data_IF_915464579744
#
_entry.id   IF_915464579744
#
_cell.length_a   1.000
_cell.length_b   1.000
_cell.length_c   1.000
_cell.angle_alpha   90.00
_cell.angle_beta   90.00
_cell.angle_gamma   90.00
#
_symmetry.space_group_name_H-M   'P 1'
#
loop_
_entity.id
_entity.type
_entity.pdbx_description
1 polymer ?
#
# COMPACT_ATOMS: atom_id res chain seq x y z
N UNK A 1 -48.61 28.96 -30.72
CA UNK A 1 -48.04 27.59 -29.99
C UNK A 1 -47.66 27.98 -28.98
N UNK A 2 -46.03 28.40 -29.07
CA UNK A 2 -45.05 28.39 -28.14
C UNK A 2 -45.42 29.31 -26.42
N UNK A 3 -46.13 30.85 -27.54
CA UNK A 3 -46.35 32.06 -26.60
C UNK A 3 -47.13 30.96 -25.32
N UNK A 4 -48.66 30.57 -26.23
CA UNK A 4 -49.70 30.36 -25.59
C UNK A 4 -49.06 29.15 -24.60
N UNK A 5 -48.09 28.25 -24.33
CA UNK A 5 -47.28 27.45 -23.36
C UNK A 5 -46.88 27.45 -22.55
N UNK A 6 -45.96 28.43 -22.80
CA UNK A 6 -45.01 29.27 -21.63
C UNK A 6 -46.06 30.29 -20.97
N UNK A 7 -46.82 31.08 -21.30
CA UNK A 7 -48.00 31.44 -20.50
C UNK A 7 -48.72 30.46 -19.78
N UNK A 8 -49.01 29.13 -20.07
CA UNK A 8 -49.71 28.89 -19.05
C UNK A 8 -48.54 27.79 -18.31
N UNK A 9 -47.26 27.80 -18.76
CA UNK A 9 -46.84 27.56 -17.47
C UNK A 9 -46.32 28.41 -16.63
N UNK A 10 -46.27 29.61 -16.76
CA UNK A 10 -45.97 30.81 -15.83
C UNK A 10 -47.23 31.04 -14.87
N UNK A 11 -48.41 30.87 -15.14
CA UNK A 11 -49.50 30.63 -14.55
C UNK A 11 -49.57 29.58 -13.56
N UNK A 12 -48.99 28.83 -13.98
CA UNK A 12 -49.31 27.58 -12.70
C UNK A 12 -47.99 27.24 -12.32
N UNK A 13 -47.16 28.12 -12.24
CA UNK A 13 -45.54 28.28 -11.35
C UNK A 13 -45.55 27.44 -10.03
N UNK A 14 -46.77 27.64 -9.60
CA UNK A 14 -46.45 26.67 -8.21
C UNK A 14 -46.54 25.35 -8.04
N UNK A 15 -47.12 24.96 -8.92
CA UNK A 15 -47.33 23.78 -9.63
C UNK A 15 -46.33 22.87 -10.19
N UNK A 16 -45.58 23.65 -11.10
CA UNK A 16 -44.96 23.42 -11.81
C UNK A 16 -43.44 23.71 -11.52
N UNK A 17 -43.09 24.40 -10.47
CA UNK A 17 -42.15 24.40 -9.75
C UNK A 17 -42.03 23.37 -8.63
N UNK A 18 -42.78 22.87 -8.19
CA UNK A 18 -42.90 21.65 -7.47
C UNK A 18 -42.15 20.51 -8.02
N UNK A 19 -42.69 19.90 -9.11
CA UNK A 19 -42.21 18.69 -10.19
C UNK A 19 -41.42 18.75 -11.12
N UNK A 20 -40.92 20.59 -11.22
CA UNK A 20 -39.19 20.54 -11.60
C UNK A 20 -38.64 20.68 -10.32
N UNK A 21 -38.77 21.08 -9.19
CA UNK A 21 -38.06 20.53 -7.63
C UNK A 21 -37.63 18.79 -8.07
N UNK A 22 -38.64 18.17 -8.14
CA UNK A 22 -38.68 16.64 -7.66
C UNK A 22 -37.75 16.48 -9.04
N UNK A 23 -37.87 16.51 -9.97
CA UNK A 23 -37.37 16.18 -11.59
C UNK A 23 -35.37 16.60 -10.70
N UNK A 24 -35.27 17.64 -10.65
CA UNK A 24 -33.62 17.98 -10.32
C UNK A 24 -33.58 17.08 -9.50
N UNK A 25 -34.09 16.80 -8.20
CA UNK A 25 -33.26 15.97 -6.76
C UNK A 25 -33.23 14.49 -7.72
N UNK A 26 -33.69 14.11 -8.35
CA UNK A 26 -34.14 12.47 -9.19
C UNK A 26 -32.82 13.06 -10.24
N UNK A 27 -32.95 13.39 -10.95
CA UNK A 27 -31.87 13.66 -11.51
C UNK A 27 -30.41 13.83 -10.88
N UNK A 28 -30.36 14.86 -10.03
CA UNK A 28 -29.16 14.97 -8.82
C UNK A 28 -28.57 13.72 -8.84
N UNK A 29 -29.42 12.91 -8.06
CA UNK A 29 -29.56 11.24 -7.44
C UNK A 29 -28.84 10.55 -8.63
N UNK A 30 -29.63 10.78 -9.84
CA UNK A 30 -29.33 9.98 -11.28
C UNK A 30 -27.44 10.00 -11.69
N UNK A 31 -27.63 11.57 -11.34
CA UNK A 31 -26.37 11.87 -12.11
C UNK A 31 -25.15 11.40 -11.17
N UNK A 32 -24.96 11.70 -9.88
CA UNK A 32 -24.50 10.99 -8.40
C UNK A 32 -24.08 9.31 -9.08
N UNK A 33 -25.30 8.02 -9.23
CA UNK A 33 -25.32 6.82 -9.47
C UNK A 33 -24.78 6.78 -10.80
N UNK A 34 -24.55 7.47 -12.18
CA UNK A 34 -23.85 7.05 -12.98
C UNK A 34 -22.09 7.68 -12.22
N UNK A 35 -21.86 8.39 -12.01
CA UNK A 35 -20.45 8.95 -11.70
C UNK A 35 -19.58 8.27 -10.97
N UNK A 36 -20.87 7.41 -10.04
CA UNK A 36 -20.00 6.16 -9.00
C UNK A 36 -19.97 5.38 -10.15
N UNK A 37 -20.52 4.61 -10.83
CA UNK A 37 -20.33 3.55 -11.40
C UNK A 37 -19.86 3.82 -12.52
N UNK A 38 -19.35 5.04 -13.43
CA UNK A 38 -18.39 5.00 -14.02
C UNK A 38 -17.00 5.40 -13.51
N UNK A 39 -16.63 5.52 -12.18
CA UNK A 39 -15.80 5.60 -11.32
C UNK A 39 -15.13 4.34 -10.91
N UNK A 40 -16.05 3.29 -10.45
CA UNK A 40 -15.76 1.77 -10.13
C UNK A 40 -15.70 0.96 -11.58
N UNK A 41 -16.13 1.25 -12.88
CA UNK A 41 -15.88 0.82 -14.05
C UNK A 41 -14.20 1.42 -14.87
N UNK A 42 -14.20 2.27 -14.22
CA UNK A 42 -12.67 3.00 -14.51
C UNK A 42 -11.35 2.34 -13.98
N UNK A 43 -11.78 2.08 -12.61
CA UNK A 43 -10.73 1.64 -11.32
C UNK A 43 -10.54 0.06 -11.88
N UNK A 44 -11.71 -0.55 -12.25
CA UNK A 44 -11.66 -2.07 -12.57
C UNK A 44 -10.81 -2.28 -13.78
N UNK A 45 -10.94 -0.84 -14.81
CA UNK A 45 -10.26 -1.46 -15.89
C UNK A 45 -8.36 -0.82 -15.86
N UNK A 46 -8.28 0.06 -14.86
CA UNK A 46 -6.64 0.60 -14.43
C UNK A 46 -5.97 -0.53 -14.68
N UNK A 47 -4.93 -0.84 -14.97
CA UNK A 47 -3.82 -1.96 -14.48
C UNK A 47 -3.18 -2.25 -13.10
N UNK A 48 -3.65 -2.84 -12.60
CA UNK A 48 -3.01 -3.45 -11.26
C UNK A 48 -1.78 -3.47 -10.74
N UNK A 49 -0.87 -3.92 -11.79
CA UNK A 49 0.74 -3.88 -11.40
C UNK A 49 1.31 -5.05 -10.69
N UNK A 50 -0.11 -5.88 -10.81
CA UNK A 50 0.18 -7.24 -10.33
C UNK A 50 -0.53 -7.97 -10.97
N UNK A 51 -0.31 -9.33 -10.60
CA UNK A 51 -0.44 -10.84 -11.15
C UNK A 51 -0.96 -11.51 -10.11
N UNK A 52 -2.31 -11.81 -9.34
CA UNK A 52 -2.54 -12.69 -9.08
C UNK A 52 -3.23 -14.33 -9.11
N UNK A 53 -3.09 -14.43 -10.55
CA UNK A 53 -3.20 -15.94 -10.78
C UNK A 53 -2.58 -17.31 -10.29
N UNK A 54 -3.24 -18.14 -9.66
CA UNK A 54 -2.99 -18.64 -8.49
C UNK A 54 -1.99 -18.41 -7.39
N UNK A 55 -1.76 -17.14 -6.98
CA UNK A 55 -1.54 -16.21 -5.70
C UNK A 55 -2.27 -16.77 -4.63
N UNK A 56 -2.34 -17.61 -3.45
CA UNK A 56 -3.26 -17.91 -2.11
C UNK A 56 -2.71 -17.25 -1.19
N UNK A 57 -3.47 -16.73 -0.27
CA UNK A 57 -3.37 -15.95 0.74
C UNK A 57 -3.69 -16.86 2.32
N UNK A 58 -2.08 -16.74 3.25
CA UNK A 58 -2.40 -17.54 4.32
C UNK A 58 -2.21 -16.43 5.19
N UNK A 59 -3.85 -16.59 5.89
CA UNK A 59 -3.29 -15.62 7.33
C UNK A 59 -3.37 -16.16 8.30
N UNK A 60 -2.03 -15.87 8.72
CA UNK A 60 -1.80 -16.61 10.53
C UNK A 60 -2.43 -15.69 11.71
N UNK A 61 -3.14 -16.53 12.65
CA UNK A 61 -3.88 -15.35 13.59
C UNK A 61 -3.53 -15.70 15.08
N UNK A 62 -2.76 -15.17 16.21
CA UNK A 62 -2.63 -15.67 17.31
C UNK A 62 -4.11 -15.12 18.31
N UNK A 63 -3.92 -16.22 19.30
CA UNK A 63 -4.67 -15.59 20.36
C UNK A 63 -4.60 -14.37 20.87
N UNK A 64 -5.61 -13.36 20.60
CA UNK A 64 -4.91 -11.53 21.29
C UNK A 64 -4.71 -11.85 22.86
N UNK A 65 -5.04 -12.32 23.65
CA UNK A 65 -5.15 -12.48 25.31
C UNK A 65 -3.61 -12.87 25.53
N UNK A 66 -3.41 -14.26 24.42
CA UNK A 66 -1.81 -14.17 24.60
C UNK A 66 -0.35 -13.43 24.39
N UNK A 67 -0.98 -12.69 23.14
CA UNK A 67 -0.37 -11.22 22.58
C UNK A 67 0.00 -9.97 23.88
N UNK A 68 -0.94 -10.17 24.65
CA UNK A 68 -1.09 -9.04 25.99
C UNK A 68 -0.49 -9.60 26.86
N UNK A 69 -0.16 -10.81 26.86
CA UNK A 69 1.27 -11.13 27.85
C UNK A 69 2.49 -10.92 27.57
N UNK A 70 2.65 -10.81 26.44
CA UNK A 70 4.19 -10.86 25.65
C UNK A 70 4.50 -8.92 26.23
N UNK A 71 5.06 -9.06 27.45
CA UNK A 71 5.61 -7.68 27.90
C UNK A 71 7.05 -7.65 27.64
N UNK A 72 7.49 -8.40 27.28
CA UNK A 72 9.14 -8.04 26.16
C UNK A 72 9.25 -8.35 25.28
N UNK A 73 10.57 -7.96 24.45
CA UNK A 73 10.59 -8.01 22.98
C UNK A 73 11.16 -9.25 22.74
N UNK A 74 11.58 -10.32 23.81
CA UNK A 74 11.90 -12.02 23.58
C UNK A 74 10.59 -12.60 23.69
N UNK A 75 9.86 -12.00 24.56
CA UNK A 75 8.72 -12.97 24.33
C UNK A 75 7.92 -12.66 23.13
N UNK A 76 7.57 -11.54 22.66
CA UNK A 76 7.12 -11.48 21.41
C UNK A 76 7.94 -12.01 20.04
N UNK A 77 8.86 -11.88 20.23
CA UNK A 77 10.15 -12.97 19.51
C UNK A 77 9.70 -14.21 19.65
N UNK A 78 9.50 -14.79 20.65
CA UNK A 78 8.93 -16.36 20.64
C UNK A 78 7.96 -16.93 20.31
N UNK A 79 7.11 -16.10 21.12
CA UNK A 79 5.93 -16.06 20.63
C UNK A 79 5.16 -15.64 19.52
N UNK A 80 5.66 -15.00 18.65
CA UNK A 80 4.80 -14.46 17.21
C UNK A 80 6.08 -14.67 16.14
N UNK A 81 7.44 -13.96 16.05
CA UNK A 81 8.09 -14.07 15.01
C UNK A 81 8.50 -15.92 14.41
N UNK A 82 9.70 -16.46 15.73
CA UNK A 82 9.51 -17.56 15.44
C UNK A 82 8.57 -18.87 14.90
N UNK A 83 7.59 -19.29 15.37
CA UNK A 83 6.65 -19.46 14.94
C UNK A 83 5.48 -19.40 13.34
N UNK A 84 5.93 -18.16 13.22
CA UNK A 84 5.41 -17.80 11.45
C UNK A 84 6.50 -18.00 10.95
N UNK A 85 8.15 -17.78 10.98
CA UNK A 85 9.10 -18.10 10.48
C UNK A 85 8.94 -19.45 10.34
N UNK A 86 8.97 -20.22 11.22
CA UNK A 86 8.48 -22.20 10.94
C UNK A 86 7.67 -21.82 10.06
N UNK A 87 6.06 -21.93 9.78
CA UNK A 87 5.12 -21.82 9.22
C UNK A 87 5.43 -21.68 8.04
N UNK A 88 6.51 -20.38 7.78
CA UNK A 88 6.46 -19.42 6.39
C UNK A 88 7.52 -20.79 6.10
N UNK A 89 9.19 -21.38 6.58
CA UNK A 89 9.72 -22.19 6.02
C UNK A 89 9.05 -23.46 5.30
N UNK A 90 8.42 -24.09 6.60
CA UNK A 90 7.23 -25.43 5.81
C UNK A 90 6.26 -25.09 4.13
N UNK A 91 5.83 -23.88 4.52
CA UNK A 91 5.32 -23.75 3.19
C UNK A 91 6.03 -23.61 1.90
N UNK A 92 7.38 -23.16 2.06
CA UNK A 92 8.45 -22.91 0.96
C UNK A 92 9.10 -24.53 0.70
N UNK A 93 8.70 -25.05 1.64
CA UNK A 93 9.17 -26.52 1.30
C UNK A 93 8.03 -27.28 0.66
N UNK A 94 7.52 -27.61 0.62
CA UNK A 94 6.20 -27.60 -0.22
C UNK A 94 6.85 -27.91 -1.51
N UNK A 95 6.44 -28.70 -2.08
CA UNK A 95 7.12 -28.97 -4.11
C UNK A 95 5.72 -28.40 -4.74
N UNK A 96 4.75 -28.12 -4.14
CA UNK A 96 3.67 -27.28 -4.75
C UNK A 96 3.48 -26.19 -4.69
N UNK A 97 4.40 -25.22 -4.11
CA UNK A 97 4.62 -24.10 -3.93
C UNK A 97 5.51 -23.83 -4.14
N UNK A 98 5.86 -22.66 -5.31
CA UNK A 98 6.54 -22.15 -6.64
C UNK A 98 7.59 -21.24 -5.30
N UNK A 99 6.43 -20.19 -5.25
CA UNK A 99 7.50 -19.29 -4.31
C UNK A 99 6.26 -19.17 -2.76
N UNK A 100 7.11 -18.12 -2.17
CA UNK A 100 6.26 -17.89 -1.00
C UNK A 100 6.78 -16.60 -0.24
N UNK A 101 6.27 -15.27 0.05
CA UNK A 101 6.62 -14.16 0.66
C UNK A 101 5.86 -13.65 1.92
N UNK A 102 6.40 -12.99 2.72
CA UNK A 102 5.79 -12.42 3.70
C UNK A 102 5.13 -11.40 3.83
N UNK A 103 4.07 -10.24 4.05
CA UNK A 103 4.04 -8.96 3.73
C UNK A 103 3.14 -8.70 5.44
N UNK A 104 3.47 -7.23 5.74
CA UNK A 104 3.15 -6.73 6.97
C UNK A 104 2.30 -5.58 6.24
N UNK A 105 1.21 -5.14 6.71
CA UNK A 105 0.69 -4.03 6.40
C UNK A 105 -1.00 -3.98 5.99
N UNK A 106 -0.90 -3.36 4.79
CA UNK A 106 -2.61 -3.38 3.81
C UNK A 106 -2.32 -4.12 2.63
N UNK A 107 -3.27 -5.05 2.71
CA UNK A 107 -3.63 -5.78 1.26
C UNK A 107 -3.52 -5.14 0.52
N UNK A 108 -3.42 -6.01 -0.75
CA UNK A 108 -3.57 -5.57 -2.40
C UNK A 108 -4.93 -4.65 -2.25
N UNK A 109 -6.10 -5.74 -1.64
CA UNK A 109 -7.93 -5.29 -2.14
C UNK A 109 -8.11 -4.90 -0.63
N UNK A 110 -7.14 -4.28 0.47
CA UNK A 110 -7.49 -3.77 1.57
C UNK A 110 -8.46 -2.44 1.88
N UNK A 111 -9.35 -2.47 1.87
CA UNK A 111 -10.10 -0.92 2.89
C UNK A 111 -9.33 -0.24 3.61
N UNK A 112 -8.29 -1.13 4.24
CA UNK A 112 -7.30 -0.57 5.40
C UNK A 112 -6.19 -0.42 4.91
N UNK A 113 -5.50 1.26 4.53
CA UNK A 113 -4.32 1.64 4.03
C UNK A 113 -3.53 1.54 5.05
N UNK A 114 -1.88 1.47 5.45
CA UNK A 114 -1.35 2.02 6.27
C UNK A 114 -0.36 3.26 5.29
N UNK A 115 -0.99 4.80 5.42
CA UNK A 115 -0.46 5.84 4.92
C UNK A 115 1.01 6.28 5.91
N UNK A 116 1.86 6.56 5.47
CA UNK A 116 2.91 6.96 5.71
C UNK A 116 2.95 8.77 4.90
N UNK A 117 4.23 9.10 5.55
CA UNK A 117 4.43 10.44 5.11
C UNK A 117 6.02 10.31 5.29
N UNK A 118 6.34 10.85 3.68
CA UNK A 118 7.81 10.73 3.46
C UNK A 118 8.13 12.27 3.57
N UNK A 119 9.57 12.09 3.44
CA UNK A 119 10.29 13.36 3.00
C UNK A 119 11.72 13.34 2.69
N UNK A 120 12.37 14.42 1.73
CA UNK A 120 13.62 14.82 1.24
C UNK A 120 13.92 15.93 2.32
N UNK A 121 15.34 16.34 1.92
CA UNK A 121 16.04 17.29 2.29
C UNK A 121 14.97 18.61 1.73
N UNK A 122 14.08 18.48 0.90
CA UNK A 122 13.70 19.77 -0.02
C UNK A 122 11.58 19.54 0.19
N UNK A 123 11.25 17.80 -0.28
CA UNK A 123 10.13 17.87 -0.24
C UNK A 123 9.51 17.30 0.59
N UNK A 124 7.93 16.85 0.78
CA UNK A 124 7.21 15.98 1.72
C UNK A 124 6.32 15.96 0.59
N UNK A 125 6.25 14.46 1.06
CA UNK A 125 4.92 13.71 0.76
C UNK A 125 4.29 13.33 1.49
N UNK A 126 2.79 13.19 1.80
CA UNK A 126 1.99 12.94 2.81
C UNK A 126 1.22 11.60 2.02
N UNK A 127 0.80 10.72 2.59
CA UNK A 127 -0.23 9.75 2.14
C UNK A 127 0.18 8.84 1.38
N UNK A 128 1.70 8.35 1.44
CA UNK A 128 2.03 7.31 0.86
C UNK A 128 1.87 6.04 1.28
N UNK A 129 1.40 5.37 0.59
CA UNK A 129 0.95 3.38 0.67
C UNK A 129 2.46 2.92 1.25
N UNK A 130 2.22 2.51 2.61
CA UNK A 130 3.46 1.34 2.65
C UNK A 130 3.29 0.02 3.27
N UNK A 131 4.03 -0.85 2.61
CA UNK A 131 3.94 -2.32 2.77
C UNK A 131 5.87 -2.73 2.88
N UNK A 132 5.62 -3.71 4.44
CA UNK A 132 6.88 -3.98 4.75
C UNK A 132 6.44 -5.65 3.44
N UNK A 133 7.54 -5.97 2.92
CA UNK A 133 7.32 -7.51 2.78
C UNK A 133 9.17 -8.00 2.33
N UNK A 134 8.93 -9.22 2.51
CA UNK A 134 10.18 -9.75 1.87
C UNK A 134 10.26 -9.75 0.87
N UNK A 135 12.10 -10.07 -0.03
CA UNK A 135 12.15 -10.33 -1.13
C UNK A 135 11.29 -10.89 -2.19
N UNK A 136 10.95 -12.50 -1.61
CA UNK A 136 10.16 -12.74 -3.09
C UNK A 136 8.90 -11.96 -3.33
N UNK A 137 8.50 -11.30 -2.59
CA UNK A 137 6.98 -9.98 -2.48
C UNK A 137 6.94 -10.22 -3.99
N UNK A 138 8.02 -9.37 -4.87
CA UNK A 138 7.83 -8.79 -5.86
C UNK A 138 8.00 -10.18 -6.81
N UNK A 139 8.46 -11.39 -6.81
CA UNK A 139 8.15 -12.18 -7.51
C UNK A 139 7.09 -12.87 -7.47
N UNK A 140 6.15 -13.28 -6.41
CA UNK A 140 4.83 -13.87 -5.71
C UNK A 140 4.18 -13.20 -6.44
N UNK A 141 4.64 -11.10 -6.55
CA UNK A 141 3.12 -10.88 -6.93
C UNK A 141 3.31 -10.26 -8.68
N UNK A 142 4.27 -10.95 -9.61
CA UNK A 142 5.07 -10.62 -10.63
C UNK A 142 4.67 -9.22 -11.04
N UNK A 143 5.45 -8.10 -10.31
CA UNK A 143 5.41 -6.81 -10.00
C UNK A 143 6.96 -6.39 -10.77
N UNK A 144 6.84 -6.27 -11.87
CA UNK A 144 7.31 -5.93 -12.92
C UNK A 144 8.35 -4.40 -12.15
N UNK A 145 9.73 -4.54 -12.12
CA UNK A 145 11.01 -3.83 -11.58
C UNK A 145 11.28 -3.43 -12.96
N UNK A 146 11.30 -1.71 -12.50
CA UNK A 146 11.47 -1.02 -13.70
C UNK A 146 12.91 -0.71 -13.88
N UNK A 147 13.26 -0.38 -12.88
CA UNK A 147 14.84 0.00 -12.44
C UNK A 147 15.67 -0.75 -11.53
N UNK A 148 16.76 -0.97 -10.94
CA UNK A 148 17.12 -1.80 -10.24
C UNK A 148 16.75 -3.10 -9.98
N UNK A 149 16.91 -3.56 -8.79
CA UNK A 149 17.37 -5.30 -8.87
C UNK A 149 16.38 -6.03 -8.07
N UNK A 150 15.47 -5.08 -7.11
CA UNK A 150 14.84 -5.06 -6.29
C UNK A 150 14.90 -5.38 -4.61
N UNK A 151 14.38 -6.09 -3.94
CA UNK A 151 15.33 -5.86 -2.53
C UNK A 151 16.00 -7.49 -2.53
N UNK A 152 17.25 -7.19 -2.28
CA UNK A 152 17.80 -8.08 -2.53
C UNK A 152 18.49 -9.00 -0.67
N UNK A 153 18.69 -10.46 -1.05
CA UNK A 153 19.82 -10.73 -0.06
C UNK A 153 20.63 -10.16 0.87
N UNK A 154 21.01 -9.40 -0.22
CA UNK A 154 22.39 -9.09 0.39
C UNK A 154 22.32 -7.66 1.29
N UNK A 155 21.42 -7.05 0.63
CA UNK A 155 21.05 -5.62 1.73
C UNK A 155 20.12 -6.55 3.27
N UNK A 156 19.16 -7.67 3.05
CA UNK A 156 18.64 -8.30 4.13
C UNK A 156 19.61 -8.54 4.95
N UNK A 157 20.67 -9.39 3.98
CA UNK A 157 21.97 -10.01 5.06
C UNK A 157 22.96 -8.91 6.19
N UNK A 158 22.98 -8.04 5.40
CA UNK A 158 23.40 -6.52 5.94
C UNK A 158 22.36 -6.32 7.20
N UNK A 159 20.94 -6.50 6.92
CA UNK A 159 20.55 -6.08 7.99
C UNK A 159 20.22 -6.99 9.04
N UNK A 160 20.32 -8.82 8.68
CA UNK A 160 20.30 -9.81 9.27
C UNK A 160 21.49 -10.25 10.16
N UNK A 161 22.67 -9.58 9.52
CA UNK A 161 24.01 -9.69 10.59
C UNK A 161 23.93 -8.50 11.78
N UNK A 162 22.95 -7.48 11.70
CA UNK A 162 23.00 -6.09 12.33
C UNK A 162 21.58 -6.59 14.06
N UNK A 163 20.84 -7.27 13.03
CA UNK A 163 19.20 -7.58 13.82
C UNK A 163 19.66 -8.71 14.59
N UNK A 164 20.00 -9.93 14.29
CA UNK A 164 19.98 -11.52 14.96
C UNK A 164 19.04 -12.51 14.47
N UNK A 165 18.29 -11.68 13.81
CA UNK A 165 17.20 -12.37 13.03
C UNK A 165 16.44 -11.85 11.62
N UNK A 166 16.13 -12.77 10.46
CA UNK A 166 15.51 -11.94 9.59
C UNK A 166 13.84 -11.48 9.64
N UNK A 167 13.27 -11.33 10.50
CA UNK A 167 12.14 -11.45 10.52
C UNK A 167 11.66 -9.68 11.54
N UNK A 168 13.11 -9.68 12.36
CA UNK A 168 13.04 -8.78 13.87
C UNK A 168 13.02 -6.98 13.09
N UNK A 169 12.09 -6.58 12.50
CA UNK A 169 11.77 -4.83 12.29
C UNK A 169 12.44 -4.11 13.81
N UNK A 170 12.58 -4.89 14.57
CA UNK A 170 12.87 -4.28 16.30
C UNK A 170 13.29 -4.56 16.98
N UNK A 171 14.60 -4.96 16.49
CA UNK A 171 16.08 -5.83 17.33
C UNK A 171 16.75 -4.07 17.96
N UNK A 172 16.82 -4.04 19.21
CA UNK A 172 17.26 -3.16 19.85
C UNK A 172 18.86 -2.58 19.43
N UNK A 173 19.18 -3.12 18.41
CA UNK A 173 20.90 -3.47 18.22
C UNK A 173 20.28 -2.24 16.85
N UNK A 174 19.59 -2.56 16.14
CA UNK A 174 19.54 -1.93 14.78
C UNK A 174 19.09 -0.11 14.79
N UNK A 175 20.44 0.63 14.21
CA UNK A 175 20.05 2.28 14.19
C UNK A 175 19.76 2.38 12.91
N UNK A 176 18.36 2.60 12.49
CA UNK A 176 18.50 3.11 11.21
C UNK A 176 18.73 4.07 10.81
N UNK A 177 19.18 5.56 11.52
CA UNK A 177 20.13 6.33 11.75
C UNK A 177 21.38 6.21 10.92
N UNK A 178 21.92 4.88 10.96
CA UNK A 178 23.65 4.66 10.83
C UNK A 178 23.05 3.80 9.28
N UNK A 179 21.92 2.54 9.06
CA UNK A 179 21.99 1.64 8.27
C UNK A 179 20.69 2.01 7.13
N UNK A 180 20.31 2.57 6.17
CA UNK A 180 18.82 2.59 5.39
C UNK A 180 18.45 1.59 4.88
N UNK A 181 17.26 1.45 5.64
CA UNK A 181 16.28 0.52 5.29
C UNK A 181 16.12 0.59 3.49
N UNK A 182 16.46 -0.42 2.87
CA UNK A 182 16.22 -0.84 1.78
C UNK A 182 14.28 -0.77 0.93
N UNK A 183 14.49 0.19 0.19
CA UNK A 183 12.87 0.63 -0.14
C UNK A 183 12.60 0.53 -1.82
N UNK A 184 11.91 0.20 -1.94
CA UNK A 184 11.36 -0.07 -3.39
C UNK A 184 9.88 0.42 -3.71
N UNK A 185 10.06 1.67 -4.33
CA UNK A 185 9.38 3.20 -4.42
C UNK A 185 8.51 2.40 -6.02
N UNK A 186 7.32 3.30 -6.14
CA UNK A 186 6.25 3.11 -7.38
C UNK A 186 6.87 4.66 -8.10
N UNK A 187 6.78 4.73 -9.49
CA UNK A 187 6.90 5.88 -10.37
C UNK A 187 6.83 6.68 -9.88
N UNK A 188 5.12 7.04 -9.59
CA UNK A 188 4.41 8.07 -8.79
C UNK A 188 5.27 8.62 -7.32
N UNK A 189 5.49 8.28 -6.87
CA UNK A 189 6.49 7.92 -5.38
C UNK A 189 7.70 8.85 -5.91
N UNK A 190 8.33 8.16 -6.75
CA UNK A 190 10.17 8.44 -7.16
C UNK A 190 10.14 9.80 -7.65
N UNK A 191 8.58 9.97 -9.10
CA UNK A 191 8.25 11.50 -9.40
C UNK A 191 7.97 12.41 -8.27
N UNK A 192 6.91 12.08 -6.96
CA UNK A 192 6.92 12.98 -5.98
C UNK A 192 7.77 13.17 -4.89
N UNK A 193 8.69 12.58 -4.54
CA UNK A 193 9.55 12.42 -4.19
C UNK A 193 11.24 13.30 -4.81
N UNK A 194 11.34 13.33 -5.81
CA UNK A 194 12.70 13.28 -6.64
C UNK A 194 11.77 14.43 -8.00
N UNK A 195 11.17 14.29 -8.07
CA UNK A 195 11.10 15.02 -10.04
C UNK A 195 11.56 14.27 -10.87
N UNK A 196 11.98 12.96 -10.62
CA UNK A 196 12.18 12.21 -11.68
C UNK A 196 11.76 10.60 -11.24
N UNK A 197 11.48 9.86 -12.26
CA UNK A 197 11.85 8.61 -11.69
C UNK A 197 12.71 7.85 -12.21
N UNK A 198 13.62 8.33 -13.17
CA UNK A 198 15.19 7.92 -13.89
C UNK A 198 16.00 8.23 -12.66
N UNK A 199 16.96 7.56 -12.53
CA UNK A 199 17.98 7.36 -11.88
C UNK A 199 17.83 7.98 -10.11
N UNK A 200 16.99 7.14 -9.82
CA UNK A 200 16.29 7.46 -8.09
C UNK A 200 17.13 6.66 -7.50
N UNK A 201 17.80 5.35 -8.16
CA UNK A 201 18.65 4.13 -7.62
C UNK A 201 19.78 5.21 -6.35
N UNK A 202 19.58 4.35 -5.11
CA UNK A 202 20.84 5.08 -3.72
C UNK A 202 20.42 5.90 -3.38
N UNK A 203 19.15 7.00 -3.69
CA UNK A 203 18.92 7.69 -2.94
C UNK A 203 18.39 7.87 -2.15
N UNK A 204 17.90 8.75 -0.85
CA UNK A 204 17.57 8.92 0.42
C UNK A 204 16.53 9.47 0.73
N UNK A 205 15.52 8.51 1.67
CA UNK A 205 14.11 9.48 2.16
C UNK A 205 14.30 9.58 3.29
N UNK A 206 13.55 9.64 3.87
CA UNK A 206 13.05 9.83 5.58
C UNK A 206 11.83 9.77 5.48
N UNK A 207 11.44 9.14 7.05
CA UNK A 207 10.00 8.93 7.27
C UNK A 207 9.83 10.72 8.21
N UNK A 208 8.91 11.01 7.89
CA UNK A 208 7.95 12.53 7.55
C UNK A 208 7.91 12.49 9.51
N UNK A 209 7.12 11.44 10.09
CA UNK A 209 7.17 11.55 11.37
C UNK A 209 7.75 11.33 12.56
N UNK A 210 9.16 10.08 12.06
CA UNK A 210 10.23 9.90 12.61
C UNK A 210 11.16 10.39 12.26
N UNK A 211 11.54 11.30 11.30
CA UNK A 211 12.06 12.58 11.40
C UNK A 211 13.45 11.67 10.45
N UNK A 212 14.50 12.43 10.60
CA UNK A 212 16.36 11.67 10.46
C UNK A 212 15.98 10.26 10.88
N UNK A 213 15.39 9.90 11.99
CA UNK A 213 15.61 8.79 12.88
C UNK A 213 15.46 7.27 12.19
N UNK A 214 14.73 7.48 10.58
CA UNK A 214 13.85 6.60 9.94
C UNK A 214 14.58 6.77 8.96
N UNK A 215 15.25 6.19 7.76
CA UNK A 215 16.33 6.67 6.76
C UNK A 215 15.76 4.91 5.64
N UNK A 216 15.31 5.15 4.18
CA UNK A 216 14.91 4.51 3.21
C UNK A 216 15.82 5.31 2.25
N UNK A 217 16.89 3.80 1.57
CA UNK A 217 17.33 3.85 0.55
C UNK A 217 16.58 3.29 -1.03
N UNK A 218 16.82 3.85 -2.05
CA UNK A 218 15.53 3.83 -2.98
C UNK A 218 16.54 1.99 -3.55
N UNK A 219 15.90 0.97 -3.54
CA UNK A 219 16.64 -0.27 -4.01
C UNK A 219 16.18 -0.98 -5.60
N UNK A 220 14.93 -0.23 -5.76
CA UNK A 220 14.66 -0.77 -7.07
C UNK A 220 13.21 0.70 -7.39
N UNK A 221 12.78 0.86 -8.44
CA UNK A 221 11.54 1.25 -9.04
C UNK A 221 10.64 0.24 -9.63
N UNK A 222 9.41 0.22 -9.57
CA UNK A 222 8.18 -0.57 -9.76
C UNK A 222 6.81 0.71 -10.54
N UNK A 223 6.54 0.04 -10.85
CA UNK A 223 4.86 0.36 -12.07
C UNK A 223 4.39 0.23 -10.73
#
# INVERSE_FOLDING_TARGET
MIKSILTQIWNQRRLNGWIFAELLIVFVLLWYCLDMLYAFAYAERQPKGYDLEHVYKVSISTNPTQLVLCSSEDSLQNFWFKPMEEVFRRIKQNPDVESASIWLGSDAYARNTVFQGYTTDSISVKDANIRYVSPEYFDVMRIPIQEGTGMFSTDMNAFESTSGSSLSFASAEWNPAVIPLPAVVTLDLADSLFHTHKGVLGKEFFDYYAGSSLRYRVTAVCD
#
